data_IF_501964889319
#
_entry.id   IF_501964889319
#
_cell.length_a   1.000
_cell.length_b   1.000
_cell.length_c   1.000
_cell.angle_alpha   90.00
_cell.angle_beta   90.00
_cell.angle_gamma   90.00
#
_symmetry.space_group_name_H-M   'P 1'
#
loop_
_entity.id
_entity.type
_entity.pdbx_description
1 polymer ?
#
# COMPACT_ATOMS: atom_id res chain seq x y z
N UNK A 1 -14.83 12.58 -12.61
CA UNK A 1 -13.61 13.51 -11.26
C UNK A 1 -13.38 14.81 -11.65
N UNK A 2 -14.30 15.47 -10.80
CA UNK A 2 -14.42 17.15 -10.81
C UNK A 2 -12.96 17.98 -10.29
N UNK A 3 -12.36 19.14 -10.94
CA UNK A 3 -11.40 19.75 -10.06
C UNK A 3 -11.70 19.80 -8.69
N UNK A 4 -12.66 20.00 -8.08
CA UNK A 4 -13.01 19.75 -6.72
C UNK A 4 -12.24 18.25 -5.90
N UNK A 5 -12.42 17.22 -6.83
CA UNK A 5 -12.06 16.39 -6.09
C UNK A 5 -10.40 15.99 -6.02
N UNK A 6 -10.43 16.80 -7.48
CA UNK A 6 -8.86 16.33 -7.54
C UNK A 6 -7.96 17.27 -6.26
N UNK A 7 -8.68 18.52 -5.60
CA UNK A 7 -8.24 19.35 -4.87
C UNK A 7 -7.84 18.39 -3.14
N UNK A 8 -9.25 18.17 -3.08
CA UNK A 8 -9.28 17.34 -1.98
C UNK A 8 -8.70 16.65 -1.66
N UNK A 9 -8.36 15.58 -2.61
CA UNK A 9 -7.47 14.20 -2.93
C UNK A 9 -5.95 14.86 -2.70
N UNK A 10 -5.37 16.02 -2.73
CA UNK A 10 -4.44 16.49 -2.49
C UNK A 10 -3.54 17.05 -1.26
N UNK A 11 -5.10 17.60 -0.83
CA UNK A 11 -4.82 18.31 0.54
C UNK A 11 -4.93 16.64 1.70
N UNK A 12 -6.09 15.48 0.92
CA UNK A 12 -5.85 14.09 2.21
C UNK A 12 -4.35 13.87 2.05
N UNK A 13 -3.85 13.87 0.95
CA UNK A 13 -2.20 13.04 0.58
C UNK A 13 -1.11 14.52 1.04
N UNK A 14 -1.34 15.49 1.18
CA UNK A 14 -0.65 16.19 1.66
C UNK A 14 -0.86 16.10 3.63
N UNK A 15 -1.80 15.97 4.19
CA UNK A 15 -2.08 15.47 5.56
C UNK A 15 -1.51 14.16 5.75
N UNK A 16 -1.60 13.15 4.80
CA UNK A 16 -0.98 11.90 5.02
C UNK A 16 0.26 11.77 4.90
N UNK A 17 1.49 12.49 4.05
CA UNK A 17 2.55 12.53 3.97
C UNK A 17 3.06 13.34 5.23
N UNK A 18 2.25 14.58 5.69
CA UNK A 18 2.94 15.18 6.70
C UNK A 18 2.99 14.07 8.17
N UNK A 19 2.04 13.50 8.56
CA UNK A 19 2.68 12.52 9.37
C UNK A 19 3.27 11.37 9.18
N UNK A 20 3.38 10.82 8.17
CA UNK A 20 4.77 10.05 7.69
C UNK A 20 5.54 10.80 7.98
N UNK A 21 5.90 12.02 8.00
CA UNK A 21 7.31 13.35 7.86
C UNK A 21 7.26 12.94 9.65
N UNK A 22 6.56 12.98 10.83
CA UNK A 22 6.41 13.46 12.07
C UNK A 22 7.03 12.07 12.81
N UNK A 23 7.09 10.74 11.98
CA UNK A 23 7.61 9.33 12.14
C UNK A 23 8.61 9.61 12.40
N UNK A 24 9.29 8.96 13.80
CA UNK A 24 11.15 8.58 13.94
C UNK A 24 11.45 8.29 12.15
N UNK A 25 12.99 8.47 11.84
CA UNK A 25 13.84 8.33 10.71
C UNK A 25 13.62 7.16 10.07
N UNK A 26 13.35 6.23 10.76
CA UNK A 26 13.66 4.32 10.65
C UNK A 26 12.30 4.39 9.78
N UNK A 27 11.08 4.41 10.47
CA UNK A 27 9.76 4.58 10.18
C UNK A 27 9.81 5.40 8.90
N UNK A 28 10.31 5.75 8.90
CA UNK A 28 10.05 7.27 7.55
C UNK A 28 10.41 6.23 6.45
N UNK A 29 11.86 5.76 6.42
CA UNK A 29 12.26 5.16 5.25
C UNK A 29 11.52 3.70 5.33
N UNK A 30 10.94 3.04 6.06
CA UNK A 30 10.48 1.88 6.03
C UNK A 30 8.87 1.83 5.41
N UNK A 31 8.30 3.13 5.64
CA UNK A 31 7.23 3.33 5.20
C UNK A 31 7.34 3.91 3.62
N UNK A 32 8.44 4.55 3.37
CA UNK A 32 8.58 4.96 1.76
C UNK A 32 8.60 3.73 0.94
N UNK A 33 9.44 2.83 1.78
CA UNK A 33 9.96 1.39 0.97
C UNK A 33 8.52 0.54 0.88
N UNK A 34 7.88 0.48 1.38
CA UNK A 34 6.44 0.07 1.76
C UNK A 34 5.25 0.24 0.85
N UNK A 35 5.42 1.86 0.58
CA UNK A 35 4.75 2.65 0.06
C UNK A 35 5.20 1.97 -1.82
N UNK A 36 6.53 2.35 -2.05
CA UNK A 36 6.85 1.84 -3.58
C UNK A 36 6.75 0.41 -3.85
N UNK A 37 6.45 -0.04 -2.76
CA UNK A 37 6.50 -2.07 -3.29
C UNK A 37 4.29 -2.17 -3.42
N UNK A 38 4.18 -1.67 -2.59
CA UNK A 38 2.52 -1.32 -2.98
C UNK A 38 2.10 -1.05 -4.21
N UNK A 39 2.93 0.27 -4.99
CA UNK A 39 2.39 0.78 -6.22
C UNK A 39 2.90 -0.13 -7.22
N UNK A 40 3.60 -1.13 -6.87
CA UNK A 40 3.85 -2.12 -7.67
C UNK A 40 3.06 -3.41 -7.44
N UNK A 41 3.21 -3.82 -6.51
CA UNK A 41 2.65 -5.18 -6.44
C UNK A 41 1.03 -4.89 -5.47
N UNK A 42 0.27 -4.13 -5.28
CA UNK A 42 -0.35 -3.45 -4.13
C UNK A 42 -2.15 -3.76 -4.72
N UNK A 43 -2.71 -3.78 -3.53
CA UNK A 43 -4.71 -3.87 -4.24
C UNK A 43 -4.56 -2.88 -5.22
N UNK A 44 -5.73 -3.12 -6.27
CA UNK A 44 -5.74 -2.40 -7.11
C UNK A 44 -6.46 -1.09 -6.56
N UNK A 45 -7.19 -0.66 -5.56
CA UNK A 45 -7.75 -0.04 -5.16
C UNK A 45 -6.84 1.12 -3.98
N UNK A 46 -5.55 0.97 -4.28
CA UNK A 46 -4.70 1.22 -3.02
C UNK A 46 -4.49 2.74 -3.40
N UNK A 47 -4.59 3.60 -4.47
CA UNK A 47 -4.72 5.39 -4.36
C UNK A 47 -5.54 5.79 -3.74
N UNK A 48 -6.94 5.13 -3.41
CA UNK A 48 -8.46 5.64 -2.78
C UNK A 48 -8.46 4.79 -1.95
N UNK A 49 -7.76 3.77 -1.21
CA UNK A 49 -7.95 2.68 -0.08
C UNK A 49 -6.84 3.02 0.75
N UNK A 50 -8.11 1.89 2.35
CA UNK A 50 -7.50 2.85 3.42
C UNK A 50 -5.98 2.17 3.96
N UNK A 51 -5.10 1.42 3.29
CA UNK A 51 -3.83 0.61 3.29
C UNK A 51 -3.16 1.76 3.80
N UNK A 52 -2.59 2.78 3.16
CA UNK A 52 -1.35 3.00 3.49
C UNK A 52 -1.80 4.28 4.66
N UNK A 53 -2.84 4.20 4.70
CA UNK A 53 -3.69 5.54 5.91
C UNK A 53 -3.14 4.47 7.11
N UNK A 54 -3.89 3.15 7.44
CA UNK A 54 -4.13 2.88 8.51
C UNK A 54 -2.08 1.31 8.43
N UNK A 55 -1.18 1.58 7.98
CA UNK A 55 -0.37 1.76 8.15
C UNK A 55 0.53 2.56 8.98
N UNK A 56 0.46 4.34 8.70
CA UNK A 56 0.70 5.11 8.92
C UNK A 56 -0.14 5.52 10.57
N UNK A 57 -1.44 4.82 10.65
CA UNK A 57 -1.75 4.49 11.97
C UNK A 57 -1.01 3.01 12.95
N UNK A 58 -1.01 2.36 12.43
CA UNK A 58 -0.06 1.40 13.07
C UNK A 58 1.49 2.07 13.39
N UNK A 59 1.99 3.30 12.56
CA UNK A 59 3.33 2.91 12.91
C UNK A 59 3.56 4.29 13.70
N UNK A 60 2.46 5.29 13.61
CA UNK A 60 2.41 5.71 14.92
C UNK A 60 2.08 5.43 16.25
N UNK A 61 1.35 4.73 16.87
CA UNK A 61 1.00 3.44 17.54
C UNK A 61 2.38 3.23 18.06
N UNK A 62 3.02 2.57 16.98
CA UNK A 62 4.54 1.54 17.52
C UNK A 62 5.30 2.47 17.71
N UNK A 63 5.63 3.84 17.26
CA UNK A 63 6.52 4.75 17.99
C UNK A 63 6.26 5.13 18.90
N UNK A 64 4.85 6.00 19.33
CA UNK A 64 4.90 6.20 20.95
C UNK A 64 4.93 4.74 21.89
N UNK A 65 5.13 4.11 21.82
CA UNK A 65 5.20 2.34 22.18
C UNK A 65 6.92 2.88 22.27
N UNK A 66 7.54 3.43 22.12
CA UNK A 66 8.90 3.38 21.75
C UNK A 66 9.89 2.21 21.04
N UNK A 67 8.73 1.24 20.20
CA UNK A 67 9.17 0.20 19.37
C UNK A 67 10.10 0.92 18.00
N UNK A 68 11.04 -0.28 17.83
CA UNK A 68 11.60 0.17 16.56
C UNK A 68 10.82 -0.64 15.29
N UNK A 69 10.67 0.07 14.28
CA UNK A 69 10.32 -0.53 13.30
C UNK A 69 10.27 -2.03 12.97
N UNK A 70 11.65 -2.42 12.45
CA UNK A 70 11.67 -3.55 12.44
C UNK A 70 11.29 -4.78 13.30
N UNK A 71 11.13 -4.16 14.68
CA UNK A 71 10.45 -4.78 15.53
C UNK A 71 9.55 -5.45 15.74
N UNK A 72 8.63 -3.95 14.41
CA UNK A 72 7.14 -4.05 14.73
C UNK A 72 6.80 -5.37 13.66
N UNK A 73 7.28 -4.93 12.57
CA UNK A 73 7.28 -5.44 11.21
C UNK A 73 7.90 -7.35 10.94
N UNK A 74 8.99 -7.06 11.41
CA UNK A 74 9.97 -8.18 11.23
C UNK A 74 10.92 -7.50 10.02
N UNK A 75 11.75 -7.84 10.19
CA UNK A 75 13.44 -7.70 9.37
C UNK A 75 12.87 -8.21 7.38
N UNK A 76 11.78 -9.15 7.24
CA UNK A 76 11.35 -9.42 5.66
C UNK A 76 10.12 -8.35 5.68
N UNK A 77 10.57 -7.30 4.83
CA UNK A 77 9.81 -5.95 4.91
C UNK A 77 8.61 -6.50 3.70
N UNK A 78 9.15 -7.12 2.72
CA UNK A 78 7.97 -7.38 1.67
C UNK A 78 7.24 -8.86 2.04
N UNK A 79 7.78 -9.75 2.89
CA UNK A 79 6.75 -10.84 3.48
C UNK A 79 5.49 -10.21 4.65
N UNK A 80 5.90 -8.84 5.22
CA UNK A 80 5.04 -8.03 5.76
C UNK A 80 3.44 -7.44 4.37
N UNK A 81 4.21 -6.88 4.23
CA UNK A 81 3.88 -6.07 3.11
C UNK A 81 2.91 -7.18 2.17
N UNK A 82 3.10 -8.52 1.80
CA UNK A 82 2.40 -9.40 1.24
C UNK A 82 1.35 -9.83 2.07
N UNK A 83 1.47 -10.55 3.03
CA UNK A 83 0.65 -11.14 4.18
C UNK A 83 -0.24 -9.81 4.23
N UNK A 84 -0.11 -8.52 4.27
CA UNK A 84 -0.96 -7.33 4.34
C UNK A 84 -1.98 -7.01 3.42
N UNK A 85 -1.85 -7.77 2.29
CA UNK A 85 -2.39 -7.58 1.18
C UNK A 85 -2.87 -9.11 0.53
N UNK A 86 -2.89 -10.34 1.15
CA UNK A 86 -2.74 -11.59 0.62
C UNK A 86 -4.38 -11.52 0.30
N UNK A 87 -5.33 -10.75 1.05
CA UNK A 87 -6.19 -11.05 0.79
C UNK A 87 -7.34 -9.93 -0.11
N UNK A 88 -6.81 -9.11 -1.05
CA UNK A 88 -6.69 -8.01 -1.60
C UNK A 88 -6.70 -8.32 -3.02
N UNK A 89 -7.33 -7.72 -3.93
CA UNK A 89 -7.21 -7.85 -5.05
C UNK A 89 -6.42 -6.88 -5.99
N UNK A 90 -5.26 -7.93 -6.43
CA UNK A 90 -3.94 -7.03 -7.20
C UNK A 90 -4.26 -6.94 -8.63
N UNK A 91 -3.45 -6.09 -9.03
CA UNK A 91 -3.50 -6.18 -10.91
C UNK A 91 -2.86 -7.35 -11.33
N UNK A 92 -1.75 -7.83 -10.82
CA UNK A 92 -1.77 -9.61 -10.59
C UNK A 92 -3.14 -10.33 -11.12
N UNK A 93 -3.69 -10.67 -10.12
CA UNK A 93 -4.76 -11.46 -10.22
C UNK A 93 -5.58 -11.28 -11.28
N UNK A 94 -6.15 -9.82 -11.57
CA UNK A 94 -6.77 -9.57 -12.99
C UNK A 94 -5.92 -10.24 -14.09
N UNK A 95 -4.90 -9.72 -14.55
CA UNK A 95 -4.19 -10.29 -15.34
C UNK A 95 -3.99 -12.14 -15.61
N UNK A 96 -4.13 -12.94 -14.35
CA UNK A 96 -4.09 -14.09 -14.68
C UNK A 96 -5.43 -14.44 -14.59
N UNK A 97 -6.34 -13.58 -14.31
CA UNK A 97 -7.56 -14.22 -14.68
C UNK A 97 -8.13 -14.09 -16.42
N UNK A 98 -7.49 -12.79 -16.87
CA UNK A 98 -7.53 -12.67 -18.19
C UNK A 98 -6.86 -13.77 -19.06
N UNK A 99 -5.64 -14.58 -18.66
CA UNK A 99 -5.14 -14.97 -19.32
C UNK A 99 -5.59 -16.65 -19.22
N UNK A 100 -6.02 -16.59 -18.04
CA UNK A 100 -6.85 -18.30 -17.82
C UNK A 100 -8.02 -18.61 -18.60
N UNK A 101 -9.00 -17.14 -19.05
CA UNK A 101 -9.81 -16.94 -19.85
C UNK A 101 -9.64 -17.41 -21.48
N UNK A 102 -9.87 -18.90 -21.35
CA UNK A 102 -9.14 -19.65 -22.96
C UNK A 102 -8.91 -18.93 -24.13
N UNK A 103 -7.81 -19.45 -24.87
CA UNK A 103 -7.26 -19.03 -25.90
C UNK A 103 -8.81 -19.80 -26.97
N UNK A 104 -9.56 -18.45 -27.71
CA UNK A 104 -10.34 -19.04 -28.65
C UNK A 104 -9.67 -20.69 -29.53
N UNK A 105 -11.44 -21.31 -29.55
CA UNK A 105 -11.17 -22.59 -30.34
C UNK A 105 -11.49 -21.91 -31.84
N UNK A 106 -10.25 -22.09 -32.66
CA UNK A 106 -10.38 -21.82 -33.87
C UNK A 106 -10.77 -22.48 -34.71
N UNK A 107 -12.25 -23.03 -34.61
CA UNK A 107 -12.86 -24.34 -35.36
C UNK A 107 -12.42 -23.96 -36.78
N UNK A 108 -12.05 -25.15 -37.62
CA UNK A 108 -11.25 -25.10 -39.29
C UNK A 108 -12.59 -25.46 -40.13
#
# INVERSE_FOLDING_TARGET
>A
MGIQDIIEGKKQWRAHMARVKALPPDYQIVYQEMQRYFFKVGPVDLPDGPLLSGIVDFFEEGAANGKGVLQLIGNDVAAFCDDLIKDSRTYADIYQQSISGKPGTADK
#
